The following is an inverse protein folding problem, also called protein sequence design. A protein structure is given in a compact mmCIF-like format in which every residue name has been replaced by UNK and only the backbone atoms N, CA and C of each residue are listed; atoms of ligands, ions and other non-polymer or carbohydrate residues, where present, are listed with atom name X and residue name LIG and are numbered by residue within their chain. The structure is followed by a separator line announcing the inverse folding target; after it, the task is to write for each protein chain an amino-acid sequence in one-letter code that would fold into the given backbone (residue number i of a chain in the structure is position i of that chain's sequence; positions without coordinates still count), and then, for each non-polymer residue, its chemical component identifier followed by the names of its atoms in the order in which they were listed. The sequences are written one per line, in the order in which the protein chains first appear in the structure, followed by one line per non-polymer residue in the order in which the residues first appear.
data_IF_373410472130
#
_entry.id   IF_373410472130
#
_cell.length_a   1.000
_cell.length_b   1.000
_cell.length_c   1.000
_cell.angle_alpha   90.00
_cell.angle_beta   90.00
_cell.angle_gamma   90.00
#
_symmetry.space_group_name_H-M   'P 1'
#
loop_
_entity.id
_entity.type
_entity.pdbx_description
1 polymer ?
#
# COMPACT_ATOMS: atom_id res chain seq x y z
N UNK A 1 -16.18 5.79 -16.14
CA UNK A 1 -15.69 4.85 -15.47
C UNK A 1 -15.29 5.53 -14.70
N UNK A 2 -14.86 6.00 -13.72
CA UNK A 2 -14.30 6.72 -12.60
C UNK A 2 -12.65 5.89 -12.77
N UNK A 3 -11.93 7.28 -12.59
CA UNK A 3 -10.53 6.54 -13.07
C UNK A 3 -10.29 6.28 -11.68
N UNK A 4 -9.89 4.76 -11.67
CA UNK A 4 -9.33 4.11 -10.06
C UNK A 4 -7.59 4.03 -9.90
N UNK A 5 -7.63 5.47 -9.83
CA UNK A 5 -6.09 5.65 -9.89
C UNK A 5 -5.33 5.28 -8.78
N UNK A 6 -6.49 5.77 -7.74
CA UNK A 6 -5.81 5.29 -5.89
C UNK A 6 -6.09 3.93 -5.69
N UNK A 7 -6.80 2.94 -6.41
CA UNK A 7 -7.26 1.80 -5.99
C UNK A 7 -5.95 0.82 -6.40
N UNK A 8 -5.77 0.09 -5.25
CA UNK A 8 -4.57 -0.72 -5.38
C UNK A 8 -4.85 -2.17 -5.73
N UNK A 9 -6.12 -2.67 -5.02
CA UNK A 9 -6.44 -3.76 -5.14
C UNK A 9 -8.51 -3.74 -4.98
N UNK A 10 -9.00 -5.15 -5.74
CA UNK A 10 -10.49 -5.21 -5.96
C UNK A 10 -10.57 -6.68 -5.80
N UNK A 11 -11.27 -7.26 -4.62
CA UNK A 11 -11.72 -8.22 -4.29
C UNK A 11 -13.33 -8.48 -4.21
N UNK A 12 -13.69 -9.49 -4.76
CA UNK A 12 -14.75 -9.56 -5.36
C UNK A 12 -15.33 -11.30 -4.91
N UNK A 13 -16.68 -10.98 -4.85
CA UNK A 13 -17.14 -12.49 -4.35
C UNK A 13 -18.16 -13.01 -5.83
N UNK A 14 -19.27 -13.58 -5.18
CA UNK A 14 -20.59 -13.69 -6.24
C UNK A 14 -19.83 -15.24 -6.89
N UNK A 15 -19.02 -15.49 -7.21
CA UNK A 15 -17.81 -16.59 -8.08
C UNK A 15 -17.60 -17.32 -7.36
N UNK A 16 -18.15 -18.49 -7.28
CA UNK A 16 -17.96 -19.37 -6.06
C UNK A 16 -16.83 -20.15 -6.64
N UNK A 17 -16.65 -20.38 -8.00
CA UNK A 17 -15.74 -21.56 -8.64
C UNK A 17 -14.59 -20.36 -9.32
N UNK A 18 -13.92 -19.75 -8.55
CA UNK A 18 -13.30 -18.58 -9.30
C UNK A 18 -12.37 -18.46 -8.17
N UNK A 19 -11.02 -18.83 -8.31
CA UNK A 19 -9.68 -18.43 -7.55
C UNK A 19 -8.89 -17.41 -8.62
N UNK A 20 -9.16 -16.78 -9.55
CA UNK A 20 -8.09 -15.85 -9.71
C UNK A 20 -7.86 -14.84 -8.69
N UNK A 21 -6.46 -14.57 -8.47
CA UNK A 21 -5.68 -13.31 -7.60
C UNK A 21 -4.60 -12.91 -8.68
N UNK A 22 -4.57 -11.80 -8.77
CA UNK A 22 -3.70 -11.50 -9.79
C UNK A 22 -3.70 -9.81 -10.34
N UNK A 23 -2.83 -9.11 -10.86
CA UNK A 23 -2.89 -7.98 -11.94
C UNK A 23 -3.43 -8.10 -12.67
N UNK A 24 -4.34 -7.08 -12.49
CA UNK A 24 -5.39 -6.56 -13.98
C UNK A 24 -5.77 -5.31 -14.40
N UNK A 25 -5.04 -4.81 -15.32
CA UNK A 25 -4.60 -2.90 -15.33
C UNK A 25 -4.02 -2.47 -14.34
N UNK A 26 -3.06 -2.91 -14.05
CA UNK A 26 -2.44 -1.81 -13.11
C UNK A 26 -2.97 -2.35 -11.42
N UNK A 27 -4.16 -3.28 -10.88
CA UNK A 27 -4.97 -2.90 -9.69
C UNK A 27 -5.39 -4.81 -9.65
N UNK A 28 -4.71 -4.90 -8.42
CA UNK A 28 -4.94 -6.36 -7.89
C UNK A 28 -6.32 -6.81 -7.84
N UNK A 29 -6.68 -7.55 -8.84
CA UNK A 29 -8.13 -8.15 -8.60
C UNK A 29 -8.10 -9.49 -7.76
N UNK A 30 -8.32 -10.29 -6.60
CA UNK A 30 -8.99 -11.27 -6.15
C UNK A 30 -10.45 -11.56 -5.74
N UNK A 31 -10.28 -13.05 -6.44
CA UNK A 31 -11.97 -13.79 -5.95
C UNK A 31 -11.75 -14.58 -4.62
N UNK A 32 -12.68 -14.02 -4.07
CA UNK A 32 -12.49 -15.26 -2.78
C UNK A 32 -12.97 -16.12 -2.88
N UNK A 33 -13.99 -16.68 -3.70
CA UNK A 33 -14.63 -17.80 -4.17
C UNK A 33 -15.47 -18.58 -3.37
N UNK A 34 -15.90 -19.48 -3.10
CA UNK A 34 -17.21 -20.27 -2.26
C UNK A 34 -16.47 -20.52 -0.65
N UNK A 35 -17.08 -19.92 0.59
CA UNK A 35 -17.23 -20.48 1.54
C UNK A 35 -18.75 -21.30 2.21
N UNK A 36 -19.30 -20.64 2.11
CA UNK A 36 -21.05 -21.06 2.70
C UNK A 36 -21.56 -22.27 2.11
N UNK A 37 -22.33 -22.86 2.33
CA UNK A 37 -22.83 -24.08 1.87
C UNK A 37 -24.00 -24.36 1.25
N UNK A 38 -25.18 -22.98 1.49
CA UNK A 38 -25.96 -22.46 0.65
C UNK A 38 -25.54 -21.94 -0.93
N UNK A 39 -24.84 -22.82 -1.43
CA UNK A 39 -24.44 -21.99 -2.93
C UNK A 39 -23.58 -22.40 -3.74
N UNK A 40 -23.75 -22.43 -5.40
CA UNK A 40 -23.24 -23.51 -6.40
C UNK A 40 -22.04 -23.62 -5.89
N UNK A 41 -21.77 -24.53 -6.66
CA UNK A 41 -19.75 -24.57 -6.48
C UNK A 41 -19.56 -26.46 -7.12
N UNK A 42 -18.20 -26.49 -6.97
CA UNK A 42 -17.91 -27.92 -7.81
C UNK A 42 -17.39 -29.06 -6.95
N UNK A 43 -17.85 -30.41 -7.19
CA UNK A 43 -17.54 -31.06 -6.58
C UNK A 43 -16.13 -31.48 -6.44
N UNK A 44 -15.62 -32.04 -5.39
CA UNK A 44 -14.22 -31.83 -4.98
C UNK A 44 -13.36 -30.81 -4.62
N UNK A 45 -14.29 -29.94 -4.68
CA UNK A 45 -13.42 -28.47 -4.90
C UNK A 45 -13.48 -27.70 -3.03
N UNK A 46 -12.36 -27.31 -2.53
CA UNK A 46 -12.27 -27.47 -0.85
C UNK A 46 -12.81 -25.66 -1.50
N UNK A 47 -13.72 -25.02 0.12
CA UNK A 47 -14.08 -24.30 0.42
C UNK A 47 -12.91 -23.47 0.77
N UNK A 48 -13.19 -22.69 0.36
CA UNK A 48 -11.97 -21.02 0.07
C UNK A 48 -12.35 -19.77 0.95
N UNK A 49 -11.46 -19.20 1.66
CA UNK A 49 -11.56 -17.62 1.70
C UNK A 49 -10.09 -16.93 2.02
N UNK A 50 -9.73 -16.13 2.18
CA UNK A 50 -8.61 -14.91 1.62
C UNK A 50 -8.31 -14.25 2.31
N UNK A 51 -6.97 -14.01 2.82
CA UNK A 51 -6.84 -13.13 4.05
C UNK A 51 -5.50 -12.33 2.82
N UNK A 52 -5.61 -10.94 3.34
CA UNK A 52 -5.08 -9.71 2.64
C UNK A 52 -4.31 -9.06 3.93
N UNK A 53 -3.29 -9.14 3.60
CA UNK A 53 -2.29 -8.54 4.19
C UNK A 53 -2.01 -6.95 3.74
N UNK A 54 -2.62 -5.74 4.65
CA UNK A 54 -2.00 -4.75 4.31
C UNK A 54 -1.34 -3.91 4.92
N UNK A 55 -0.48 -3.14 4.50
CA UNK A 55 0.85 -2.68 5.52
C UNK A 55 0.91 -1.21 4.82
N UNK A 56 1.21 -0.05 5.33
CA UNK A 56 1.63 1.47 5.47
C UNK A 56 2.72 1.55 5.99
N UNK A 57 3.73 1.70 4.34
CA UNK A 57 4.73 2.25 4.50
C UNK A 57 5.43 3.28 5.52
N UNK A 58 6.37 3.31 6.22
CA UNK A 58 6.68 4.57 7.20
C UNK A 58 7.79 5.22 5.90
N UNK A 59 7.59 6.90 5.99
CA UNK A 59 7.88 7.98 5.63
C UNK A 59 9.40 7.43 6.38
N UNK A 60 10.36 7.59 5.62
CA UNK A 60 12.10 8.04 6.35
C UNK A 60 12.15 9.45 6.68
N UNK A 61 11.34 10.20 7.83
CA UNK A 61 11.73 11.48 7.59
C UNK A 61 13.04 11.78 7.92
N UNK A 62 13.73 12.58 6.93
CA UNK A 62 15.15 12.62 6.61
C UNK A 62 14.43 14.36 7.70
N UNK A 63 15.15 14.06 9.03
CA UNK A 63 15.05 15.21 10.10
C UNK A 63 16.12 15.48 9.48
N UNK A 64 16.77 16.26 8.80
CA UNK A 64 18.24 17.25 8.73
C UNK A 64 19.52 17.00 9.70
N UNK A 65 19.60 16.57 11.00
CA UNK A 65 20.43 17.07 11.98
C UNK A 65 21.68 17.15 11.25
N UNK A 66 21.58 18.03 10.89
CA UNK A 66 22.91 18.82 10.72
C UNK A 66 23.58 18.95 12.09
N UNK A 67 24.15 18.12 12.52
CA UNK A 67 25.10 18.75 13.96
C UNK A 67 26.51 19.29 13.17
N UNK A 68 26.16 20.42 13.14
CA UNK A 68 27.42 21.46 12.98
C UNK A 68 28.60 21.43 13.99
N UNK A 69 29.35 20.85 13.85
CA UNK A 69 30.53 20.54 14.68
C UNK A 69 30.90 22.62 14.26
N UNK A 70 30.82 22.96 15.59
CA UNK A 70 31.60 24.36 15.83
C UNK A 70 33.25 24.37 15.89
N UNK A 71 33.86 24.95 14.50
CA UNK A 71 35.16 25.32 14.99
C UNK A 71 35.21 26.70 14.66
N UNK A 72 36.35 27.97 15.61
CA UNK A 72 36.39 28.95 15.91
C UNK A 72 37.41 29.34 14.69
N UNK A 73 37.10 30.81 14.07
CA UNK A 73 37.81 31.17 13.41
C UNK A 73 36.88 32.40 12.59
N UNK A 74 37.13 33.27 12.81
CA UNK A 74 36.89 34.89 12.67
C UNK A 74 36.69 34.32 11.26
N UNK A 75 35.31 35.18 10.64
CA UNK A 75 34.66 36.49 10.06
C UNK A 75 33.00 36.23 9.99
N UNK A 76 32.58 37.41 10.11
CA UNK A 76 30.79 37.89 10.40
C UNK A 76 30.52 37.66 8.85
N UNK A 77 29.60 36.78 8.89
CA UNK A 77 28.40 37.11 7.51
C UNK A 77 27.04 36.26 8.38
N UNK A 78 26.11 37.41 8.62
CA UNK A 78 25.18 36.94 8.99
C UNK A 78 24.05 36.40 7.85
N UNK A 79 23.76 35.01 7.53
CA UNK A 79 23.13 34.09 6.52
C UNK A 79 21.78 33.70 7.10
N UNK A 80 20.89 34.59 6.91
CA UNK A 80 19.47 34.45 6.99
C UNK A 80 18.83 33.76 5.57
N UNK A 81 19.05 32.06 6.23
CA UNK A 81 18.23 31.13 5.87
C UNK A 81 16.60 31.19 6.12
N UNK A 82 15.97 32.19 5.30
CA UNK A 82 14.48 31.88 5.04
C UNK A 82 14.20 30.43 5.11
N UNK A 83 13.13 29.83 6.17
CA UNK A 83 13.13 28.78 6.16
C UNK A 83 11.94 28.21 5.18
N UNK A 84 12.13 27.50 3.58
CA UNK A 84 11.50 27.47 2.99
C UNK A 84 10.45 26.42 3.71
N UNK A 85 9.00 26.80 3.24
CA UNK A 85 8.09 25.83 3.78
C UNK A 85 8.72 24.87 3.21
N UNK A 86 9.30 23.66 3.05
CA UNK A 86 8.42 22.74 2.53
C UNK A 86 7.36 22.00 2.54
N UNK A 87 6.88 22.21 1.44
CA UNK A 87 5.25 21.32 1.52
C UNK A 87 5.25 19.94 1.58
N UNK A 88 5.47 19.40 2.25
CA UNK A 88 5.18 17.80 2.77
C UNK A 88 4.29 17.25 2.53
N UNK A 89 3.61 17.00 0.93
CA UNK A 89 2.70 16.43 0.40
C UNK A 89 2.86 15.17 0.59
N UNK A 90 3.70 14.34 1.77
CA UNK A 90 3.85 12.55 1.92
C UNK A 90 2.68 11.92 1.56
N UNK A 91 2.74 11.03 0.17
CA UNK A 91 1.68 10.37 -0.40
C UNK A 91 2.12 8.95 0.24
N UNK A 92 1.89 7.84 1.41
CA UNK A 92 1.96 7.18 2.03
C UNK A 92 2.31 5.77 1.18
N UNK A 93 2.93 5.17 0.54
CA UNK A 93 3.06 3.74 -0.49
C UNK A 93 2.22 2.72 0.53
N UNK A 94 0.98 2.70 0.05
CA UNK A 94 0.07 1.14 0.69
C UNK A 94 1.14 -0.62 0.07
N UNK A 95 1.72 -1.08 0.78
CA UNK A 95 1.89 -2.14 0.37
C UNK A 95 1.13 -3.47 0.72
N UNK A 96 0.25 -3.80 -0.08
CA UNK A 96 -0.62 -4.96 -0.16
C UNK A 96 -0.30 -6.51 -0.14
N UNK A 97 -0.24 -7.59 0.44
CA UNK A 97 0.40 -9.11 0.20
C UNK A 97 -0.82 -9.82 0.45
N UNK A 98 -0.95 -10.60 -0.90
CA UNK A 98 -2.42 -11.65 -0.85
C UNK A 98 -1.26 -12.83 -0.76
N UNK A 99 -2.30 -13.46 0.46
CA UNK A 99 -1.79 -14.90 1.38
C UNK A 99 -3.32 -15.72 0.49
N UNK A 100 -2.87 -16.72 -0.04
CA UNK A 100 -4.02 -17.65 -0.54
C UNK A 100 -4.12 -18.67 0.67
N UNK A 101 -5.10 -18.14 1.75
CA UNK A 101 -5.90 -18.77 2.74
C UNK A 101 -6.69 -20.51 2.08
N UNK A 102 -5.96 -21.78 1.98
CA UNK A 102 -7.24 -22.86 1.27
C UNK A 102 -7.64 -23.90 2.69
#
# INVERSE_FOLDING_TARGET
MVTAGDVKAVFTGQDHLNDFCGELTGIQLCFAGGFGYHAYGKAGWARRARVVAVNLEKTERVVGEQSSQSKQGSALMISISLPLMVKSSGARALRVKFTKVV
#
